data_IF_067000376702
#
_entry.id   IF_067000376702
#
_cell.length_a   1.000
_cell.length_b   1.000
_cell.length_c   1.000
_cell.angle_alpha   90.00
_cell.angle_beta   90.00
_cell.angle_gamma   90.00
#
_symmetry.space_group_name_H-M   'P 1'
#
loop_
_entity.id
_entity.type
_entity.pdbx_description
1 polymer ?
#
# COMPACT_ATOMS: atom_id res chain seq x y z
N UNK A 1 -0.84 12.48 18.51
CA UNK A 1 -1.11 11.12 17.86
C UNK A 1 0.17 10.01 17.88
N UNK A 2 -0.42 9.01 19.21
CA UNK A 2 0.79 8.24 19.58
C UNK A 2 0.72 6.97 18.73
N UNK A 3 2.46 6.98 18.18
CA UNK A 3 2.88 5.92 16.89
C UNK A 3 3.02 4.47 17.76
N UNK A 4 2.67 4.57 19.14
CA UNK A 4 3.58 3.30 19.82
C UNK A 4 1.93 2.42 19.26
N UNK A 5 1.01 2.72 19.12
CA UNK A 5 0.15 1.57 19.06
C UNK A 5 -0.61 1.33 17.30
N UNK A 6 0.64 1.18 16.00
CA UNK A 6 0.75 1.97 15.11
C UNK A 6 1.72 0.54 14.46
N UNK A 7 1.67 -0.41 13.51
CA UNK A 7 2.62 -1.53 13.28
C UNK A 7 2.20 -1.27 11.58
N UNK A 8 3.76 -0.63 11.32
CA UNK A 8 3.97 -0.40 9.65
C UNK A 8 5.10 -1.76 9.16
N UNK A 9 4.87 -2.18 8.27
CA UNK A 9 5.67 -2.91 7.47
C UNK A 9 5.30 -2.76 5.91
N UNK A 10 6.77 -2.99 5.46
CA UNK A 10 7.06 -2.15 3.86
C UNK A 10 7.22 -3.71 3.37
N UNK A 11 6.66 -3.86 1.68
CA UNK A 11 6.90 -4.45 1.07
C UNK A 11 7.00 -4.06 -0.53
N UNK A 12 7.13 -4.96 -1.72
CA UNK A 12 7.36 -4.50 -2.96
C UNK A 12 5.39 -4.74 -3.51
N UNK A 13 4.71 -3.45 -3.98
CA UNK A 13 3.89 -3.79 -4.92
C UNK A 13 4.15 -4.17 -6.30
N UNK A 14 4.87 -3.95 -7.07
CA UNK A 14 5.44 -3.90 -8.63
C UNK A 14 6.63 -3.34 -8.82
N UNK A 15 6.56 -3.30 -9.92
CA UNK A 15 7.39 -2.23 -10.49
C UNK A 15 6.75 -1.14 -11.89
N UNK A 16 7.13 -0.23 -12.35
CA UNK A 16 7.05 0.92 -12.96
C UNK A 16 7.81 1.28 -14.10
N UNK A 17 8.06 1.10 -15.56
CA UNK A 17 9.04 1.66 -16.26
C UNK A 17 9.70 3.16 -16.18
N UNK A 18 10.86 3.36 -15.78
CA UNK A 18 11.49 4.56 -15.64
C UNK A 18 11.63 5.02 -16.56
N UNK A 19 11.33 6.47 -16.20
CA UNK A 19 11.42 7.95 -17.46
C UNK A 19 12.85 7.27 -18.09
N UNK A 20 12.40 7.62 -19.57
CA UNK A 20 13.86 7.53 -20.76
C UNK A 20 14.77 9.02 -20.10
N UNK A 21 15.98 8.61 -19.78
CA UNK A 21 17.00 9.90 -19.40
C UNK A 21 17.48 9.30 -17.84
N UNK A 22 17.28 8.00 -17.62
CA UNK A 22 17.41 8.32 -15.76
C UNK A 22 18.93 7.89 -15.76
N UNK A 23 20.10 8.20 -14.73
CA UNK A 23 20.98 7.54 -14.64
C UNK A 23 21.44 6.53 -13.99
N UNK A 24 20.26 5.74 -14.05
CA UNK A 24 20.90 4.52 -13.33
C UNK A 24 20.37 2.89 -14.38
N UNK A 25 21.08 1.76 -14.51
CA UNK A 25 21.56 0.79 -15.21
C UNK A 25 20.05 0.18 -15.21
N UNK A 26 19.15 0.52 -14.21
CA UNK A 26 18.00 -0.42 -13.74
C UNK A 26 16.67 -0.01 -14.79
N UNK A 27 16.17 -0.56 -15.57
CA UNK A 27 14.90 -0.41 -16.47
C UNK A 27 13.70 -0.26 -15.62
N UNK A 28 13.60 -0.61 -14.83
CA UNK A 28 12.06 -0.39 -13.76
C UNK A 28 12.71 0.43 -12.59
N UNK A 29 11.28 0.49 -11.77
CA UNK A 29 11.80 1.00 -10.25
C UNK A 29 10.71 0.61 -9.97
N UNK A 30 11.10 0.00 -8.67
CA UNK A 30 9.71 -0.86 -7.04
C UNK A 30 8.92 0.44 -6.87
N UNK A 31 7.89 -0.14 -6.93
CA UNK A 31 6.59 0.97 -6.31
C UNK A 31 6.92 0.14 -5.08
N UNK A 32 6.97 1.14 -3.64
CA UNK A 32 6.63 0.20 -2.47
C UNK A 32 5.43 0.42 -2.03
N UNK A 33 5.16 -0.72 -1.28
CA UNK A 33 3.48 -0.34 -0.20
C UNK A 33 3.82 -0.70 1.24
N UNK A 34 3.40 -0.26 1.76
CA UNK A 34 3.24 0.63 3.65
C UNK A 34 1.94 -0.28 3.87
N UNK A 35 2.03 -1.00 4.53
CA UNK A 35 0.97 -1.78 5.32
C UNK A 35 0.85 -1.18 6.67
N UNK A 36 -0.44 -0.45 7.34
CA UNK A 36 -0.80 0.13 8.66
C UNK A 36 -1.64 -0.40 9.27
N UNK A 37 -1.59 -1.57 10.25
CA UNK A 37 -2.13 -1.74 11.23
C UNK A 37 -2.50 -1.40 12.33
N UNK A 38 -3.37 -0.25 13.00
CA UNK A 38 -3.85 -0.13 14.28
C UNK A 38 -4.59 -1.02 15.46
N UNK A 39 -4.15 -1.14 16.67
CA UNK A 39 -4.81 -1.51 18.22
C UNK A 39 -6.02 -2.32 17.95
N UNK A 40 -6.93 -1.37 17.04
CA UNK A 40 -8.31 -1.96 16.43
C UNK A 40 -8.13 -2.76 15.47
N UNK A 41 -7.15 -3.72 14.95
CA UNK A 41 -7.29 -4.14 13.96
C UNK A 41 -7.95 -3.64 12.29
N UNK A 42 -8.00 -2.56 12.42
CA UNK A 42 -7.64 -1.48 10.76
C UNK A 42 -6.84 -1.73 10.46
N UNK A 43 -6.45 -1.52 9.01
CA UNK A 43 -5.49 -1.85 7.93
C UNK A 43 -5.61 -1.04 6.73
N UNK A 44 -4.70 -0.38 6.89
CA UNK A 44 -4.37 0.51 5.48
C UNK A 44 -2.95 0.28 4.74
N UNK A 45 -3.59 0.08 3.46
CA UNK A 45 -2.00 -0.41 2.47
C UNK A 45 -2.48 1.27 1.81
N UNK A 46 -1.31 1.81 1.85
CA UNK A 46 -0.59 2.52 0.58
C UNK A 46 0.75 2.39 -0.12
N UNK A 47 0.54 2.70 -1.21
CA UNK A 47 1.74 2.39 -2.76
C UNK A 47 2.03 4.31 -2.46
N UNK A 48 3.39 3.77 -3.02
CA UNK A 48 4.75 5.02 -3.43
C UNK A 48 4.31 6.08 -4.60
N UNK A 49 3.73 4.59 -5.45
CA UNK A 49 3.10 5.53 -6.91
C UNK A 49 2.36 6.56 -6.20
N UNK A 50 1.93 7.21 -7.11
CA UNK A 50 0.92 8.64 -6.74
C UNK A 50 0.47 8.79 -5.17
N UNK A 51 1.03 8.29 -4.45
CA UNK A 51 1.08 8.55 -2.50
C UNK A 51 -0.47 7.37 -2.87
N UNK A 52 -0.99 6.53 -3.54
CA UNK A 52 -2.42 6.62 -3.51
C UNK A 52 -2.80 5.18 -2.11
N UNK A 53 -3.50 5.46 -2.02
CA UNK A 53 -3.87 4.10 -0.92
C UNK A 53 -4.66 3.00 -1.51
N UNK A 54 -4.16 2.31 -1.47
CA UNK A 54 -4.63 0.62 -1.88
C UNK A 54 -5.85 0.24 -1.72
N UNK A 55 -5.83 -0.30 -0.19
CA UNK A 55 -7.55 -0.99 0.50
C UNK A 55 -7.39 0.14 1.88
N UNK A 56 -8.46 -0.04 2.29
CA UNK A 56 -8.92 0.08 3.75
C UNK A 56 -9.68 -1.07 4.10
N UNK A 57 -8.91 -1.75 4.92
CA UNK A 57 -9.53 -3.23 5.45
C UNK A 57 -10.44 -2.41 7.02
N UNK A 58 -11.52 -2.29 7.51
CA UNK A 58 -11.93 -2.18 9.00
C UNK A 58 -13.13 -3.89 9.31
N UNK A 59 -12.98 -3.94 10.51
CA UNK A 59 -13.41 -5.07 10.71
C UNK A 59 -15.12 -4.44 10.93
N UNK A 60 -15.90 -5.38 10.57
CA UNK A 60 -17.45 -5.40 10.34
C UNK A 60 -18.10 -5.37 11.73
N UNK A 61 -19.27 -5.75 12.20
CA UNK A 61 -19.69 -5.93 13.53
C UNK A 61 -19.46 -7.16 14.02
N UNK A 62 -19.23 -8.28 13.09
CA UNK A 62 -18.63 -9.58 13.49
C UNK A 62 -17.06 -9.75 13.58
N UNK A 63 -16.40 -8.95 13.74
CA UNK A 63 -15.23 -8.55 13.81
C UNK A 63 -14.34 -9.28 12.62
N UNK A 64 -15.12 -9.08 11.33
CA UNK A 64 -14.68 -9.77 9.69
C UNK A 64 -14.27 -8.26 9.05
N UNK A 65 -12.99 -8.37 8.66
CA UNK A 65 -12.67 -7.36 7.82
C UNK A 65 -13.12 -7.24 6.31
N UNK A 66 -13.87 -5.82 5.77
CA UNK A 66 -14.11 -5.82 4.54
C UNK A 66 -13.47 -5.23 4.47
N UNK A 67 -12.59 -4.52 2.75
CA UNK A 67 -12.20 -3.57 2.33
C UNK A 67 -13.33 -2.47 2.09
N UNK A 68 -13.10 -0.77 3.00
CA UNK A 68 -14.22 -0.21 1.61
C UNK A 68 -14.06 0.80 1.33
N UNK A 69 -13.08 0.54 0.28
CA UNK A 69 -12.16 1.73 -1.10
C UNK A 69 -12.28 0.29 -1.93
N UNK A 70 -12.70 1.52 -3.31
CA UNK A 70 -12.29 0.60 -4.38
C UNK A 70 -11.10 1.07 -4.59
N UNK A 71 -10.07 -0.41 -5.38
CA UNK A 71 -8.75 -0.10 -5.97
C UNK A 71 -8.60 -1.19 -6.66
N UNK A 72 -7.48 -1.65 -6.83
CA UNK A 72 -6.15 -2.68 -7.74
C UNK A 72 -5.91 -3.89 -6.88
N UNK A 73 -5.87 -5.21 -6.89
CA UNK A 73 -5.22 -5.89 -6.30
C UNK A 73 -3.64 -5.39 -6.66
N UNK A 74 -3.23 -5.17 -7.97
CA UNK A 74 -1.83 -5.06 -8.74
C UNK A 74 -1.40 -3.54 -8.84
N UNK A 75 -0.50 -3.74 -10.20
CA UNK A 75 -0.12 -2.92 -11.06
C UNK A 75 -0.22 -2.70 -12.29
N UNK A 76 -1.00 -3.96 -12.64
CA UNK A 76 -1.74 -4.22 -13.70
C UNK A 76 -3.16 -3.78 -14.26
N UNK A 77 -3.79 -3.45 -12.59
CA UNK A 77 -5.03 -2.80 -12.94
C UNK A 77 -4.94 -1.66 -12.60
N UNK A 78 -4.27 -0.63 -12.14
CA UNK A 78 -4.14 0.77 -11.66
C UNK A 78 -3.56 1.71 -12.89
#
# INVERSE_FOLDING_TARGET
MSFKDTLIEEDGFGFVPRPRGSVSSKSREIVRRYTMTNKNKGIVRLISWGASIQSIKIPNRDGKLADVVLGFDDMDGI
#
